data_IF_842489783374
#
_entry.id   IF_842489783374
#
_cell.length_a   1.000
_cell.length_b   1.000
_cell.length_c   1.000
_cell.angle_alpha   90.00
_cell.angle_beta   90.00
_cell.angle_gamma   90.00
#
_symmetry.space_group_name_H-M   'P 1'
#
loop_
_entity.id
_entity.type
_entity.pdbx_description
1 polymer ?
#
# COMPACT_ATOMS: atom_id res chain seq x y z
N UNK A 1 -54.28 9.46 -3.50
CA UNK A 1 -53.38 10.42 -3.62
C UNK A 1 -52.91 9.56 -2.77
N UNK A 2 -52.88 8.98 -1.42
CA UNK A 2 -51.45 8.79 -1.20
C UNK A 2 -50.64 7.76 -1.67
N UNK A 3 -50.92 6.81 -2.16
CA UNK A 3 -49.98 5.67 -3.24
C UNK A 3 -49.41 5.97 -3.91
N UNK A 4 -49.20 7.07 -4.93
CA UNK A 4 -48.47 7.86 -5.75
C UNK A 4 -47.37 8.53 -4.64
N UNK A 5 -47.31 8.98 -3.59
CA UNK A 5 -46.56 9.09 -2.61
C UNK A 5 -45.25 8.29 -2.54
N UNK A 6 -46.04 7.44 -2.30
CA UNK A 6 -44.83 6.00 -1.69
C UNK A 6 -43.98 5.80 -2.74
N UNK A 7 -44.51 5.28 -3.50
CA UNK A 7 -43.79 5.35 -4.86
C UNK A 7 -42.54 6.26 -5.48
N UNK A 8 -43.43 7.06 -5.50
CA UNK A 8 -42.54 8.99 -5.59
C UNK A 8 -41.22 8.47 -4.31
N UNK A 9 -41.39 8.52 -3.28
CA UNK A 9 -40.75 8.02 -2.29
C UNK A 9 -39.66 7.05 -2.22
N UNK A 10 -40.01 6.11 -2.58
CA UNK A 10 -39.39 4.48 -3.11
C UNK A 10 -38.10 5.02 -3.76
N UNK A 11 -38.71 5.79 -5.32
CA UNK A 11 -37.52 5.68 -6.49
C UNK A 11 -37.09 6.86 -5.68
N UNK A 12 -37.02 8.03 -4.90
CA UNK A 12 -35.97 9.25 -4.07
C UNK A 12 -34.72 8.28 -3.39
N UNK A 13 -35.73 7.17 -2.18
CA UNK A 13 -34.53 6.30 -1.70
C UNK A 13 -33.82 5.51 -2.59
N UNK A 14 -33.98 5.03 -3.49
CA UNK A 14 -33.30 3.87 -4.63
C UNK A 14 -32.30 4.94 -5.30
N UNK A 15 -32.63 5.98 -5.87
CA UNK A 15 -31.52 6.85 -6.55
C UNK A 15 -30.68 7.61 -5.49
N UNK A 16 -31.04 7.90 -4.40
CA UNK A 16 -29.88 8.23 -3.04
C UNK A 16 -29.08 7.01 -2.77
N UNK A 17 -29.57 5.93 -2.49
CA UNK A 17 -28.61 4.70 -2.08
C UNK A 17 -27.66 4.25 -3.12
N UNK A 18 -28.51 4.09 -4.75
CA UNK A 18 -27.59 4.23 -6.01
C UNK A 18 -26.63 5.34 -6.07
N UNK A 19 -26.85 6.80 -5.83
CA UNK A 19 -25.59 7.45 -6.03
C UNK A 19 -24.63 7.01 -5.00
N UNK A 20 -25.21 7.13 -3.52
CA UNK A 20 -24.40 6.68 -2.50
C UNK A 20 -23.34 5.70 -2.81
N UNK A 21 -24.14 4.73 -3.35
CA UNK A 21 -22.88 3.54 -3.65
C UNK A 21 -21.97 4.00 -4.53
N UNK A 22 -22.32 5.00 -5.20
CA UNK A 22 -21.09 5.54 -6.62
C UNK A 22 -20.14 6.67 -5.42
N UNK A 23 -19.94 6.24 -4.47
CA UNK A 23 -18.79 7.08 -3.75
C UNK A 23 -17.61 6.61 -4.50
N UNK A 24 -17.10 8.27 -4.85
CA UNK A 24 -16.00 7.96 -6.09
C UNK A 24 -14.58 7.47 -4.98
N UNK A 25 -13.79 6.05 -5.20
CA UNK A 25 -12.94 5.77 -4.81
C UNK A 25 -12.10 7.39 -4.29
N UNK A 26 -11.84 7.74 -2.82
CA UNK A 26 -10.72 8.73 -2.87
C UNK A 26 -10.09 8.96 -3.53
N UNK A 27 -9.65 9.76 -4.45
CA UNK A 27 -8.33 9.88 -5.67
C UNK A 27 -7.65 9.89 -4.53
N UNK A 28 -6.83 9.17 -4.39
CA UNK A 28 -5.14 9.50 -3.80
C UNK A 28 -4.13 10.08 -4.60
N UNK A 29 -3.91 11.33 -4.01
CA UNK A 29 -3.19 12.25 -5.07
C UNK A 29 -1.70 11.89 -4.86
N UNK A 30 -1.28 10.70 -4.95
CA UNK A 30 0.37 10.64 -5.33
C UNK A 30 0.69 11.23 -6.85
N UNK A 31 1.48 11.88 -6.63
CA UNK A 31 1.60 12.63 -8.13
C UNK A 31 2.07 11.37 -9.31
N UNK A 32 1.15 11.66 -10.05
CA UNK A 32 1.69 10.68 -11.39
C UNK A 32 3.25 10.13 -11.92
N UNK A 33 4.04 11.20 -11.78
CA UNK A 33 5.20 10.85 -11.84
C UNK A 33 5.89 10.21 -10.83
N UNK A 34 5.52 10.42 -9.56
CA UNK A 34 6.08 10.01 -8.16
C UNK A 34 5.83 7.79 -8.53
N UNK A 35 4.16 7.91 -9.25
CA UNK A 35 4.01 6.48 -9.40
C UNK A 35 4.91 5.88 -10.68
N UNK A 36 4.81 6.64 -11.41
CA UNK A 36 6.02 5.84 -12.81
C UNK A 36 7.30 5.97 -12.59
N UNK A 37 7.78 6.67 -11.45
CA UNK A 37 9.04 6.75 -11.06
C UNK A 37 9.14 5.29 -10.23
N UNK A 38 7.95 4.63 -9.39
CA UNK A 38 8.20 3.52 -8.75
C UNK A 38 8.09 2.64 -9.50
N UNK A 39 7.02 2.17 -10.76
CA UNK A 39 6.59 1.41 -11.56
C UNK A 39 8.15 1.23 -12.57
N UNK A 40 8.94 2.25 -12.91
CA UNK A 40 9.94 1.74 -13.92
C UNK A 40 11.00 1.65 -12.90
N UNK A 41 11.09 1.38 -11.76
CA UNK A 41 12.53 1.13 -10.81
C UNK A 41 12.13 -0.14 -10.58
N UNK A 42 10.82 -1.28 -10.90
CA UNK A 42 10.56 -2.41 -10.37
C UNK A 42 10.55 -2.98 -12.24
N UNK A 43 10.10 -2.59 -13.06
CA UNK A 43 10.35 -2.84 -13.96
C UNK A 43 11.20 -3.79 -14.74
N UNK A 44 12.54 -3.31 -14.67
CA UNK A 44 13.92 -3.94 -15.05
C UNK A 44 14.10 -4.89 -14.07
N UNK A 45 13.66 -5.12 -13.21
CA UNK A 45 13.80 -6.21 -11.95
C UNK A 45 12.89 -7.42 -11.68
N UNK A 46 11.47 -7.60 -12.36
CA UNK A 46 10.16 -8.31 -12.54
C UNK A 46 10.99 -9.48 -13.30
N UNK A 47 11.94 -10.76 -12.58
CA UNK A 47 11.95 -11.84 -13.03
C UNK A 47 10.68 -12.27 -13.44
N UNK A 48 9.91 -13.72 -14.23
CA UNK A 48 8.99 -14.48 -14.45
C UNK A 48 8.67 -15.35 -13.57
N UNK A 49 9.35 -15.26 -12.16
CA UNK A 49 8.63 -15.75 -10.78
C UNK A 49 8.35 -14.89 -10.15
N UNK A 50 7.97 -13.66 -10.16
CA UNK A 50 7.06 -12.12 -9.48
C UNK A 50 5.80 -12.07 -10.20
N UNK A 51 5.36 -11.48 -9.45
CA UNK A 51 3.81 -10.51 -10.44
C UNK A 51 4.64 -9.25 -10.68
N UNK A 52 3.82 -9.25 -12.13
CA UNK A 52 4.56 -8.40 -13.21
C UNK A 52 3.50 -7.20 -13.15
N UNK A 53 2.26 -7.44 -12.45
CA UNK A 53 1.05 -6.54 -12.19
C UNK A 53 0.96 -5.52 -11.05
N UNK A 54 1.12 -5.99 -9.89
CA UNK A 54 0.81 -5.12 -9.07
C UNK A 54 2.19 -5.29 -7.83
N UNK A 55 2.17 -4.33 -7.43
CA UNK A 55 3.71 -3.74 -6.55
C UNK A 55 3.12 -3.49 -5.63
N UNK A 56 3.41 -3.83 -4.36
CA UNK A 56 3.35 -2.69 -2.60
C UNK A 56 5.19 -1.87 -2.78
N UNK A 57 4.59 -0.38 -2.51
CA UNK A 57 5.49 0.19 -2.29
C UNK A 57 5.22 1.41 -1.04
N UNK A 58 6.45 1.05 -0.37
CA UNK A 58 6.88 1.74 0.63
C UNK A 58 6.87 3.02 1.15
N UNK A 59 6.57 4.28 0.88
CA UNK A 59 7.42 5.59 1.55
C UNK A 59 7.78 6.09 2.52
N UNK A 60 8.31 5.57 3.81
CA UNK A 60 9.27 5.82 4.79
C UNK A 60 9.71 7.08 5.13
N UNK A 61 9.88 7.87 4.15
CA UNK A 61 10.40 9.52 4.51
C UNK A 61 9.27 10.16 4.38
N UNK A 62 7.95 9.70 3.80
CA UNK A 62 7.16 10.36 4.43
C UNK A 62 6.26 10.35 5.79
N UNK A 63 5.97 11.58 6.69
CA UNK A 63 5.37 11.18 7.84
C UNK A 63 4.50 10.41 8.45
N UNK A 64 4.65 9.69 9.54
CA UNK A 64 4.00 8.50 10.02
C UNK A 64 2.00 8.63 9.98
N UNK A 65 1.76 9.93 9.75
CA UNK A 65 0.36 10.45 10.16
C UNK A 65 -0.18 10.49 8.83
N UNK A 66 0.67 10.32 7.36
CA UNK A 66 0.52 10.18 5.80
C UNK A 66 0.41 9.15 5.77
N UNK A 67 -0.36 8.73 4.20
CA UNK A 67 -0.41 7.88 3.73
C UNK A 67 0.83 7.18 2.71
N UNK A 68 1.45 6.29 3.00
CA UNK A 68 2.80 6.00 2.87
C UNK A 68 2.55 3.88 2.63
N UNK A 69 1.65 3.71 2.70
CA UNK A 69 2.16 2.34 1.62
C UNK A 69 0.99 2.27 0.59
N UNK A 70 1.00 1.85 -0.19
CA UNK A 70 0.75 2.21 -1.77
C UNK A 70 0.42 0.49 -2.65
N UNK A 71 -0.68 0.40 -2.96
CA UNK A 71 -0.94 -1.10 -3.99
C UNK A 71 -0.73 -0.25 -5.32
N UNK A 72 0.03 -0.95 -6.18
CA UNK A 72 0.25 0.02 -7.38
C UNK A 72 -0.02 -0.91 -8.66
N UNK A 73 -1.46 -0.95 -9.81
CA UNK A 73 -0.92 -1.38 -10.88
C UNK A 73 -0.21 -0.47 -11.61
N UNK A 74 0.82 -1.42 -12.50
CA UNK A 74 1.88 -1.66 -13.33
C UNK A 74 1.52 -1.69 -14.69
N UNK A 75 0.06 -2.09 -14.70
CA UNK A 75 -0.29 -1.75 -16.42
C UNK A 75 -1.13 -0.83 -16.90
N UNK A 76 -1.57 -0.04 -15.26
CA UNK A 76 -2.05 1.41 -15.55
C UNK A 76 -1.14 2.38 -15.17
N UNK A 77 -0.33 2.18 -14.12
CA UNK A 77 -0.05 2.62 -13.66
C UNK A 77 -0.32 3.62 -12.67
N UNK A 78 -1.77 2.84 -11.89
CA UNK A 78 -2.04 3.84 -10.86
C UNK A 78 -2.40 3.36 -9.39
N UNK A 79 -2.23 4.13 -8.40
CA UNK A 79 -2.61 3.69 -7.00
C UNK A 79 -4.00 2.83 -6.89
N UNK A 80 -4.28 1.66 -6.66
CA UNK A 80 -5.03 1.17 -6.54
C UNK A 80 -5.90 0.97 -5.17
N UNK A 81 -4.92 1.75 -4.17
CA UNK A 81 -5.22 1.49 -2.47
C UNK A 81 -3.70 2.11 -1.74
N UNK A 82 -4.02 2.76 -0.97
CA UNK A 82 -3.14 3.58 0.12
C UNK A 82 -3.44 3.43 1.58
N UNK A 83 -2.48 3.19 1.97
CA UNK A 83 -2.94 3.02 3.92
C UNK A 83 -1.72 3.55 4.56
N UNK A 84 -1.84 3.75 5.87
CA UNK A 84 -0.88 3.60 6.79
C UNK A 84 0.48 2.72 6.68
N UNK A 85 1.90 3.17 7.51
CA UNK A 85 2.53 2.16 7.69
C UNK A 85 3.20 2.35 9.30
N UNK A 86 3.51 1.33 9.95
CA UNK A 86 4.29 1.84 10.71
C UNK A 86 6.28 1.70 10.26
N UNK A 87 6.66 2.28 10.93
CA UNK A 87 8.14 2.05 10.58
C UNK A 87 8.98 2.35 11.72
N UNK A 88 10.52 1.07 11.84
CA UNK A 88 11.39 0.99 12.85
C UNK A 88 11.53 1.85 13.80
N UNK A 89 13.15 2.45 14.10
CA UNK A 89 13.79 3.68 14.73
C UNK A 89 13.76 4.91 13.76
N UNK A 90 13.48 5.80 14.71
CA UNK A 90 13.72 7.28 13.75
C UNK A 90 14.95 7.90 14.82
N UNK A 91 15.32 9.10 14.41
CA UNK A 91 16.32 9.88 14.63
C UNK A 91 15.53 11.11 15.34
N UNK A 92 16.03 12.08 16.33
CA UNK A 92 15.35 13.27 16.92
C UNK A 92 15.09 13.77 15.99
N UNK A 93 14.27 14.08 14.50
CA UNK A 93 13.66 15.04 14.05
C UNK A 93 12.95 14.03 13.38
N UNK A 94 12.46 12.64 13.30
CA UNK A 94 11.63 11.63 12.92
C UNK A 94 11.59 10.79 11.95
N UNK A 95 13.31 11.43 11.44
CA UNK A 95 13.52 10.44 9.51
C UNK A 95 13.30 9.27 10.12
N UNK A 96 13.35 8.19 9.28
CA UNK A 96 13.77 6.64 9.66
C UNK A 96 15.07 5.94 9.62
N UNK A 97 15.57 6.15 10.63
CA UNK A 97 17.02 4.90 11.00
C UNK A 97 16.79 3.61 10.19
N UNK A 98 18.04 3.62 8.51
CA UNK A 98 17.71 1.82 8.59
C UNK A 98 18.94 0.93 9.12
N UNK A 99 18.86 -0.08 9.20
CA UNK A 99 19.90 -1.01 9.21
C UNK A 99 19.36 -2.52 8.70
N UNK A 100 19.91 -2.96 8.33
CA UNK A 100 20.56 -4.45 8.45
C UNK A 100 20.67 -5.59 9.26
N UNK A 101 20.98 -4.77 10.62
CA UNK A 101 21.33 -5.82 11.65
C UNK A 101 20.29 -6.28 12.22
N UNK A 102 20.00 -7.55 12.22
CA UNK A 102 19.25 -7.74 13.52
C UNK A 102 19.10 -7.20 14.73
N UNK A 103 17.97 -7.47 15.09
CA UNK A 103 17.83 -6.39 16.45
C UNK A 103 17.97 -5.02 16.69
N UNK A 104 18.24 -4.70 15.37
CA UNK A 104 18.64 -3.09 15.20
C UNK A 104 16.98 -2.22 15.68
N UNK A 105 15.93 -2.70 15.64
CA UNK A 105 14.37 -2.26 15.57
C UNK A 105 14.15 -1.20 14.80
N UNK A 106 15.06 -1.06 13.54
CA UNK A 106 15.00 -0.03 12.68
C UNK A 106 14.55 -0.43 11.37
N UNK A 107 13.91 -0.24 10.32
CA UNK A 107 13.38 -0.58 9.07
C UNK A 107 14.75 -0.80 7.78
N UNK A 108 14.77 -1.71 7.67
CA UNK A 108 15.55 -2.29 6.12
C UNK A 108 15.31 -1.42 4.96
N UNK A 109 16.50 -1.07 4.04
CA UNK A 109 15.95 -0.57 2.56
C UNK A 109 16.06 -1.51 1.87
N UNK A 110 15.31 -1.60 0.75
CA UNK A 110 15.18 -1.95 -0.21
C UNK A 110 14.04 -2.82 -1.09
N UNK A 111 14.41 -3.49 -1.77
CA UNK A 111 13.49 -4.59 -2.58
C UNK A 111 13.10 -5.76 -1.70
N UNK A 112 11.92 -6.28 -1.68
CA UNK A 112 11.55 -7.47 -1.26
C UNK A 112 10.59 -8.39 -1.90
N UNK A 113 11.13 -9.67 -1.89
CA UNK A 113 10.15 -10.36 -2.37
C UNK A 113 8.81 -10.97 -0.88
N UNK A 114 7.68 -11.17 -1.32
CA UNK A 114 6.63 -12.09 -0.47
C UNK A 114 6.70 -13.45 -0.51
N UNK A 115 6.74 -13.73 0.80
CA UNK A 115 6.88 -14.99 1.32
C UNK A 115 5.59 -15.68 1.67
N UNK A 116 5.39 -16.90 2.37
CA UNK A 116 4.53 -17.62 2.92
C UNK A 116 3.65 -16.82 4.13
N UNK A 117 2.94 -16.90 3.59
CA UNK A 117 1.50 -16.18 4.95
C UNK A 117 1.70 -16.87 6.08
N UNK A 118 1.83 -16.29 7.19
CA UNK A 118 1.48 -16.96 8.23
C UNK A 118 0.58 -15.83 9.56
N UNK A 119 0.51 -16.56 10.77
CA UNK A 119 -0.34 -16.15 11.48
C UNK A 119 0.49 -15.04 12.56
N UNK A 120 0.41 -13.57 12.58
CA UNK A 120 1.47 -12.74 13.78
C UNK A 120 0.10 -12.81 14.23
N UNK A 121 0.72 -11.89 15.21
CA UNK A 121 -0.04 -11.40 17.11
C UNK A 121 -1.18 -10.19 16.20
N UNK A 122 -1.03 -9.78 15.03
CA UNK A 122 -2.21 -9.15 14.25
C UNK A 122 -3.18 -9.35 13.00
N UNK A 123 -2.86 -10.88 13.11
CA UNK A 123 -3.65 -11.88 12.08
C UNK A 123 -2.90 -11.92 11.15
N UNK A 124 -3.40 -11.84 9.76
CA UNK A 124 -2.64 -12.55 8.75
C UNK A 124 -1.70 -11.90 8.15
N UNK A 125 -0.56 -12.42 8.17
CA UNK A 125 1.27 -11.58 8.02
C UNK A 125 1.84 -12.60 6.69
N UNK A 126 3.10 -12.31 6.27
CA UNK A 126 3.64 -12.44 5.41
C UNK A 126 5.10 -12.58 5.69
N UNK A 127 5.73 -13.50 5.63
CA UNK A 127 7.13 -13.20 5.33
C UNK A 127 7.98 -12.62 4.07
N UNK A 128 8.90 -11.83 4.39
CA UNK A 128 9.48 -10.89 3.51
C UNK A 128 10.78 -11.16 3.44
N UNK A 129 10.80 -11.23 2.28
CA UNK A 129 13.17 -11.77 2.08
C UNK A 129 13.83 -10.77 1.41
N UNK A 130 14.31 -10.12 2.11
CA UNK A 130 15.41 -9.13 1.31
C UNK A 130 16.41 -9.29 -0.18
N UNK A 131 15.77 -8.43 -1.30
CA UNK A 131 16.74 -8.65 -2.43
C UNK A 131 17.88 -8.01 -2.74
N UNK A 132 18.26 -6.85 -1.54
CA UNK A 132 19.44 -6.27 -1.54
C UNK A 132 20.37 -6.31 -0.42
N UNK A 133 21.38 -5.92 -0.40
CA UNK A 133 22.68 -6.26 0.82
C UNK A 133 22.36 -5.13 2.17
N UNK A 134 21.51 -4.30 1.46
CA UNK A 134 20.95 -3.57 2.19
C UNK A 134 19.11 -3.93 3.30
N UNK A 135 18.64 -4.87 2.77
CA UNK A 135 18.04 -6.01 3.53
C UNK A 135 18.19 -7.50 3.37
N UNK A 136 19.08 -7.67 3.12
CA UNK A 136 19.61 -9.31 3.01
C UNK A 136 18.84 -9.86 4.08
N UNK A 137 18.94 -9.61 5.02
CA UNK A 137 18.75 -10.00 6.92
C UNK A 137 17.42 -10.01 7.12
N UNK A 138 16.53 -9.41 6.28
CA UNK A 138 15.23 -9.38 6.45
C UNK A 138 14.74 -10.83 7.21
N UNK A 139 14.31 -11.72 6.41
CA UNK A 139 13.91 -12.96 7.07
C UNK A 139 13.94 -13.45 8.23
N UNK A 140 15.62 -13.23 8.94
CA UNK A 140 15.87 -13.30 10.29
C UNK A 140 15.69 -12.82 11.49
N UNK A 141 14.47 -11.60 10.79
CA UNK A 141 14.66 -10.48 11.96
C UNK A 141 12.82 -11.20 12.58
#
# INVERSE_FOLDING_TARGET
MKFYYLLAFGLVLFTLIYIGYKTKPSTFHVPQSQINTYAEQIRHLLEDKYNSDIIFYVDLTKPSNNYRFFVIDLKTNKVLTAGLACNGKTNKDGSVIYSNEPGSNSSSKGLYCIGASYTGQHGKAYRLYGLNSTNSNALRR
#
